data_IF_223753989441
#
_entry.id   IF_223753989441
#
_cell.length_a   1.000
_cell.length_b   1.000
_cell.length_c   1.000
_cell.angle_alpha   90.00
_cell.angle_beta   90.00
_cell.angle_gamma   90.00
#
_symmetry.space_group_name_H-M   'P 1'
#
loop_
_entity.id
_entity.type
_entity.pdbx_description
1 polymer ?
#
# COMPACT_ATOMS: atom_id res chain seq x y z
N UNK A 1 1.47 4.52 6.64
CA UNK A 1 0.23 5.58 6.99
C UNK A 1 -0.22 5.77 5.86
N UNK A 2 -1.98 5.22 5.97
CA UNK A 2 -2.81 4.98 4.86
C UNK A 2 -3.28 6.59 4.54
N UNK A 3 -2.85 7.16 3.03
CA UNK A 3 -3.32 8.97 2.81
C UNK A 3 -5.20 8.52 2.55
N UNK A 4 -5.65 9.47 3.50
CA UNK A 4 -7.09 9.62 3.03
C UNK A 4 -7.29 10.10 1.63
N UNK A 5 -6.60 10.60 0.55
CA UNK A 5 -6.72 10.73 -0.71
C UNK A 5 -7.33 9.39 -1.39
N UNK A 6 -6.91 8.57 -1.01
CA UNK A 6 -6.71 6.80 -1.79
C UNK A 6 -8.34 6.24 -1.55
N UNK A 7 -8.61 6.20 -0.29
CA UNK A 7 -10.16 6.32 -0.25
C UNK A 7 -11.07 7.29 -0.56
N UNK A 8 -11.33 8.50 -0.67
CA UNK A 8 -11.88 9.29 -1.27
C UNK A 8 -11.76 8.94 -2.86
N UNK A 9 -10.85 8.76 -3.61
CA UNK A 9 -10.90 8.42 -4.76
C UNK A 9 -11.31 7.18 -5.30
N UNK A 10 -11.53 6.05 -4.71
CA UNK A 10 -12.31 4.92 -4.42
C UNK A 10 -14.06 4.55 -4.26
N UNK A 11 -14.05 6.00 -3.05
CA UNK A 11 -15.42 5.66 -3.07
C UNK A 11 -15.99 6.87 -4.14
N UNK A 12 -15.33 8.06 -4.78
CA UNK A 12 -15.84 8.31 -6.04
C UNK A 12 -15.68 7.87 -7.44
N UNK A 13 -14.78 6.66 -7.73
CA UNK A 13 -14.93 6.10 -9.18
C UNK A 13 -15.42 5.09 -8.82
N UNK A 14 -15.57 4.32 -7.75
CA UNK A 14 -15.88 3.41 -7.72
C UNK A 14 -15.07 1.65 -7.47
N UNK A 15 -14.02 2.25 -7.98
CA UNK A 15 -12.98 1.51 -8.71
C UNK A 15 -12.37 0.62 -7.05
N UNK A 16 -12.06 -0.65 -7.05
CA UNK A 16 -11.26 -1.39 -5.92
C UNK A 16 -9.52 -0.88 -5.95
N UNK A 17 -9.38 -0.88 -4.31
CA UNK A 17 -8.32 -0.03 -3.76
C UNK A 17 -7.24 -2.13 -3.78
N UNK A 18 -6.58 -2.15 -4.53
CA UNK A 18 -5.72 -3.12 -4.18
C UNK A 18 -4.22 -2.58 -3.63
N UNK A 19 -3.90 -3.53 -2.54
CA UNK A 19 -2.97 -3.65 -1.10
C UNK A 19 -1.69 -4.10 -1.86
N UNK A 20 -0.87 -3.86 -1.92
CA UNK A 20 0.51 -4.08 -2.72
C UNK A 20 1.59 -4.00 -1.42
N UNK A 21 2.53 -4.70 -1.41
CA UNK A 21 3.32 -5.15 -0.25
C UNK A 21 4.64 -5.28 -0.87
N UNK A 22 6.34 -4.62 -0.95
CA UNK A 22 7.28 -5.13 -1.67
C UNK A 22 8.39 -4.91 -0.65
N UNK A 23 8.61 -5.93 -0.52
CA UNK A 23 10.55 -6.26 0.29
C UNK A 23 11.73 -6.74 -0.61
N UNK A 24 12.58 -6.09 -0.49
CA UNK A 24 13.68 -6.27 -0.74
C UNK A 24 14.65 -6.24 0.57
N UNK A 25 15.77 -7.27 1.19
CA UNK A 25 16.38 -7.14 1.90
C UNK A 25 17.73 -7.07 1.40
N UNK A 26 18.34 -6.27 0.67
CA UNK A 26 19.39 -6.20 -0.17
C UNK A 26 18.56 -4.76 -0.93
N UNK A 27 18.82 -3.70 -0.11
CA UNK A 27 18.94 -2.08 -1.37
C UNK A 27 19.96 -1.05 -0.53
N UNK A 28 19.87 -0.07 -1.95
CA UNK A 28 20.07 1.12 -1.60
C UNK A 28 18.97 1.89 -0.31
N UNK A 29 19.07 2.88 0.77
CA UNK A 29 18.44 3.65 0.95
C UNK A 29 19.09 4.81 0.63
N UNK A 30 18.92 5.12 -0.40
CA UNK A 30 19.17 6.92 -0.73
C UNK A 30 18.98 8.14 0.06
N UNK A 31 19.90 8.63 0.38
CA UNK A 31 19.59 10.30 1.48
C UNK A 31 18.65 11.04 0.76
N UNK A 32 18.20 10.79 -0.17
CA UNK A 32 17.23 12.28 -0.67
C UNK A 32 16.18 11.99 0.06
N UNK A 33 15.22 13.18 -0.65
CA UNK A 33 14.44 13.84 0.50
C UNK A 33 12.48 13.12 0.35
N UNK A 34 13.10 11.95 -0.50
CA UNK A 34 11.84 11.35 -0.37
C UNK A 34 12.35 9.69 0.14
N UNK A 35 13.63 9.69 0.50
CA UNK A 35 13.91 7.94 1.10
C UNK A 35 13.65 6.66 0.10
N UNK A 36 14.08 7.44 -1.15
CA UNK A 36 13.83 6.25 -2.22
C UNK A 36 14.88 4.84 -1.82
N UNK A 37 14.45 3.78 -1.51
CA UNK A 37 15.15 2.38 -2.06
C UNK A 37 14.90 1.75 -3.49
N UNK A 38 16.20 1.09 -3.32
CA UNK A 38 16.58 0.79 -5.08
C UNK A 38 17.16 -0.49 -4.41
N UNK A 39 16.91 -1.32 -4.75
CA UNK A 39 17.07 -3.04 -4.65
C UNK A 39 18.44 -3.49 -5.49
N UNK A 40 19.05 -3.83 -5.10
CA UNK A 40 20.54 -4.14 -5.29
C UNK A 40 20.42 -4.78 -6.49
N UNK A 41 21.34 -4.91 -7.45
CA UNK A 41 21.44 -5.51 -8.96
C UNK A 41 21.18 -7.42 -8.35
N UNK A 42 20.48 -8.33 -9.05
CA UNK A 42 19.83 -9.26 -8.54
C UNK A 42 19.64 -9.62 -6.61
N UNK A 43 19.22 -8.99 -6.64
CA UNK A 43 18.56 -9.01 -4.93
C UNK A 43 17.38 -9.48 -5.23
N UNK A 44 17.03 -10.07 -4.41
CA UNK A 44 15.60 -10.98 -4.39
C UNK A 44 14.67 -10.44 -3.99
N UNK A 45 13.33 -9.73 -4.65
CA UNK A 45 12.06 -8.90 -4.46
C UNK A 45 11.25 -9.72 -4.29
N UNK A 46 10.60 -9.71 -2.58
CA UNK A 46 9.28 -10.36 -2.58
C UNK A 46 8.29 -9.34 -2.62
N UNK A 47 7.24 -9.25 -4.05
CA UNK A 47 5.99 -8.44 -4.10
C UNK A 47 4.47 -9.87 -3.77
N UNK A 48 4.01 -8.54 -2.86
CA UNK A 48 2.87 -9.22 -2.45
C UNK A 48 1.73 -8.69 -2.79
N UNK A 49 0.47 -9.06 -3.78
CA UNK A 49 -1.03 -8.34 -3.91
C UNK A 49 -1.64 -8.96 -3.14
N UNK A 50 -2.75 -8.17 -2.53
CA UNK A 50 -3.60 -8.87 -1.70
C UNK A 50 -4.76 -8.47 -2.61
N UNK A 51 -5.82 -8.72 -1.50
CA UNK A 51 -7.15 -9.15 -2.25
C UNK A 51 -7.74 -7.49 -2.96
N UNK A 52 -8.81 -7.25 -3.43
CA UNK A 52 -9.54 -6.35 -4.03
C UNK A 52 -10.32 -5.59 -2.62
N UNK A 53 -10.18 -4.50 -2.15
CA UNK A 53 -10.78 -3.53 -1.39
C UNK A 53 -11.71 -2.56 -2.18
N UNK A 54 -13.23 -2.88 -2.05
CA UNK A 54 -14.41 -2.09 -2.31
C UNK A 54 -14.33 -1.08 -0.94
N UNK A 55 -14.41 0.08 -1.55
CA UNK A 55 -15.02 1.27 -0.37
C UNK A 55 -16.22 1.81 -0.79
N UNK A 56 -17.32 1.45 0.14
CA UNK A 56 -18.50 1.75 -0.13
C UNK A 56 -18.47 3.81 -0.05
N UNK A 57 -19.91 4.18 -0.84
CA UNK A 57 -19.68 5.84 -0.61
C UNK A 57 -20.29 6.35 0.83
N UNK A 58 -21.18 4.81 1.68
CA UNK A 58 -22.13 5.25 2.41
C UNK A 58 -20.35 5.18 4.07
N UNK A 59 -19.51 4.46 3.54
CA UNK A 59 -18.39 4.44 4.58
C UNK A 59 -17.90 5.60 5.27
N UNK A 60 -17.55 5.77 6.55
CA UNK A 60 -16.50 6.53 7.04
C UNK A 60 -15.49 6.52 6.47
N UNK A 61 -14.84 7.59 6.35
CA UNK A 61 -13.55 7.82 5.46
C UNK A 61 -12.17 7.55 6.25
N UNK A 62 -12.31 7.50 7.92
CA UNK A 62 -11.56 7.20 8.45
C UNK A 62 -11.68 5.20 8.46
N UNK A 63 -12.65 5.02 8.52
CA UNK A 63 -13.14 3.62 8.54
C UNK A 63 -12.51 2.63 7.53
N UNK A 64 -12.79 3.59 6.20
CA UNK A 64 -12.04 2.96 4.63
C UNK A 64 -10.77 2.75 5.26
N UNK A 65 -10.07 3.93 5.17
CA UNK A 65 -8.85 4.39 5.54
C UNK A 65 -7.93 2.89 6.51
N UNK A 66 -8.76 2.62 7.60
CA UNK A 66 -7.59 1.96 8.65
C UNK A 66 -8.25 0.75 7.92
N UNK A 67 -9.39 0.16 7.46
CA UNK A 67 -8.97 -0.93 6.47
C UNK A 67 -8.49 -1.24 5.35
N UNK A 68 -8.04 -0.36 4.80
CA UNK A 68 -6.93 -0.49 3.90
C UNK A 68 -5.67 -0.57 4.48
N UNK A 69 -5.50 0.02 5.89
CA UNK A 69 -4.24 0.19 6.58
C UNK A 69 -4.08 -1.77 6.96
N UNK A 70 -5.23 -2.20 7.39
CA UNK A 70 -4.84 -3.71 7.84
C UNK A 70 -5.06 -4.33 7.00
N UNK A 71 -5.61 -4.17 5.49
CA UNK A 71 -5.35 -4.99 4.41
C UNK A 71 -3.54 -5.44 3.70
N UNK A 72 -2.87 -4.16 4.24
CA UNK A 72 -1.71 -3.80 3.88
C UNK A 72 -0.93 -4.41 4.90
N UNK A 73 -1.20 -4.37 6.19
CA UNK A 73 -0.24 -4.84 7.17
C UNK A 73 -0.50 -6.28 7.00
N UNK A 74 -1.42 -6.62 6.73
CA UNK A 74 -1.98 -8.60 6.73
C UNK A 74 -0.96 -9.18 5.56
N UNK A 75 -0.74 -8.30 4.53
CA UNK A 75 0.15 -9.17 3.30
C UNK A 75 1.98 -8.17 3.35
N UNK A 76 2.10 -7.51 4.97
CA UNK A 76 3.37 -7.23 4.62
C UNK A 76 4.26 -8.61 5.23
N UNK A 77 5.49 -8.57 4.66
CA UNK A 77 6.41 -9.73 5.84
C UNK A 77 7.14 -8.60 6.13
N UNK A 78 7.54 -8.57 7.24
CA UNK A 78 8.29 -7.76 8.43
C UNK A 78 9.63 -8.57 8.33
#
# INVERSE_FOLDING_TARGET
>A
TVQHGVVALAMHSGAPILPIALNAPKRWNLKSWDGTQIPWPFSRVTLRIGAPLFVAPEEAREEGAERVRQALLAINED
#
